data_IF_313542074977
#
_entry.id   IF_313542074977
#
_cell.length_a   1.000
_cell.length_b   1.000
_cell.length_c   1.000
_cell.angle_alpha   90.00
_cell.angle_beta   90.00
_cell.angle_gamma   90.00
#
_symmetry.space_group_name_H-M   'P 1'
#
loop_
_entity.id
_entity.type
_entity.pdbx_description
1 polymer ?
#
# COMPACT_ATOMS: atom_id res chain seq x y z
N UNK A 1 -9.49 -3.98 -7.62
CA UNK A 1 -10.44 -3.41 -6.46
C UNK A 1 -9.77 -3.38 -5.20
N UNK A 2 -8.93 -1.89 -4.83
CA UNK A 2 -8.31 -1.50 -4.05
C UNK A 2 -7.77 0.06 -4.07
N UNK A 3 -8.34 0.96 -4.88
CA UNK A 3 -7.94 2.11 -5.07
C UNK A 3 -8.32 3.47 -3.94
N UNK A 4 -8.72 3.04 -2.81
CA UNK A 4 -9.55 3.97 -1.78
C UNK A 4 -8.58 4.40 -0.81
N UNK A 5 -7.33 4.10 -0.55
CA UNK A 5 -6.50 4.84 0.15
C UNK A 5 -5.61 5.62 -0.92
N UNK A 6 -5.92 7.07 -0.51
CA UNK A 6 -5.20 8.22 -1.22
C UNK A 6 -3.36 7.74 0.10
N UNK A 7 -2.51 8.37 -0.79
CA UNK A 7 -1.07 7.90 -0.06
C UNK A 7 -0.70 8.62 0.66
N UNK A 8 -1.54 9.43 1.13
CA UNK A 8 -1.32 10.46 2.24
C UNK A 8 -2.50 9.87 3.56
N UNK A 9 -3.48 8.91 2.43
CA UNK A 9 -4.61 8.55 4.30
C UNK A 9 -3.54 7.53 4.64
N UNK A 10 -2.92 6.75 3.99
CA UNK A 10 -1.93 5.66 4.19
C UNK A 10 -0.75 5.84 5.14
N UNK A 11 -0.24 6.98 4.95
CA UNK A 11 0.76 7.50 5.97
C UNK A 11 0.35 7.44 7.41
N UNK A 12 -0.72 8.57 7.17
CA UNK A 12 -1.54 8.81 8.71
C UNK A 12 -1.96 7.73 9.46
N UNK A 13 -2.21 6.30 9.00
CA UNK A 13 -2.89 5.17 9.27
C UNK A 13 -1.62 4.84 9.78
N UNK A 14 -1.09 4.01 9.26
CA UNK A 14 0.59 3.26 9.26
C UNK A 14 0.95 4.33 10.48
N UNK A 15 0.99 5.61 10.90
CA UNK A 15 1.64 6.26 11.84
C UNK A 15 0.43 5.98 13.29
N UNK A 16 -0.88 6.05 12.82
CA UNK A 16 -1.65 5.57 13.96
C UNK A 16 -1.58 4.19 14.71
N UNK A 17 -1.71 3.26 13.73
CA UNK A 17 -1.05 1.69 13.54
C UNK A 17 0.19 1.38 14.85
N UNK A 18 1.30 2.19 13.72
CA UNK A 18 2.43 2.17 14.71
C UNK A 18 2.47 2.70 16.09
N UNK A 19 1.87 3.74 16.93
CA UNK A 19 1.43 4.61 17.77
C UNK A 19 0.86 3.15 18.62
N UNK A 20 -0.04 2.87 18.33
CA UNK A 20 -1.03 2.11 18.82
C UNK A 20 -0.14 0.66 18.90
N UNK A 21 0.72 0.00 18.57
CA UNK A 21 1.20 -1.19 18.72
C UNK A 21 2.26 -0.77 19.58
N UNK A 22 2.95 0.30 19.65
CA UNK A 22 4.39 0.41 20.23
C UNK A 22 3.87 0.61 21.74
N UNK A 23 2.28 1.55 22.23
CA UNK A 23 1.64 1.54 23.34
C UNK A 23 1.66 0.11 24.19
N UNK A 24 0.86 -0.63 23.17
CA UNK A 24 0.72 -1.91 23.53
C UNK A 24 1.72 -2.75 23.74
N UNK A 25 2.73 -3.08 23.21
CA UNK A 25 3.80 -3.43 23.35
C UNK A 25 4.52 -3.07 24.40
N UNK A 26 5.09 -2.30 24.73
CA UNK A 26 5.73 -1.68 25.67
C UNK A 26 4.93 -2.18 26.92
N UNK A 27 3.74 -2.22 27.04
CA UNK A 27 3.15 -2.69 28.17
C UNK A 27 3.30 -4.32 28.53
N UNK A 28 3.54 -4.94 27.44
CA UNK A 28 3.26 -6.17 27.78
C UNK A 28 4.57 -7.04 27.28
N UNK A 29 5.40 -6.45 26.55
CA UNK A 29 7.00 -6.85 26.54
C UNK A 29 8.17 -5.80 26.81
N UNK A 30 9.12 -6.58 26.58
CA UNK A 30 10.84 -5.27 27.37
C UNK A 30 10.61 -4.60 26.16
N UNK A 31 11.43 -3.22 25.91
CA UNK A 31 11.58 -2.36 25.24
C UNK A 31 12.28 -3.22 24.11
N UNK A 32 13.32 -3.51 24.13
CA UNK A 32 14.27 -4.46 23.20
C UNK A 32 12.90 -5.41 22.12
N UNK A 33 12.43 -5.65 22.80
CA UNK A 33 11.01 -6.98 21.99
C UNK A 33 10.35 -5.79 21.16
N UNK A 34 9.44 -4.90 21.58
CA UNK A 34 8.55 -3.74 21.20
C UNK A 34 9.93 -3.03 20.33
N UNK A 35 11.06 -2.55 19.96
CA UNK A 35 11.69 -2.43 18.91
C UNK A 35 11.90 -3.54 17.53
N UNK A 36 11.89 -4.23 17.92
CA UNK A 36 12.00 -5.29 17.44
C UNK A 36 10.43 -5.74 16.74
N UNK A 37 9.29 -5.59 16.95
CA UNK A 37 7.98 -5.59 16.82
C UNK A 37 7.61 -4.39 15.89
N UNK A 38 8.58 -3.02 16.00
CA UNK A 38 7.97 -1.85 15.41
C UNK A 38 8.60 -1.93 14.34
N UNK A 39 9.66 -2.29 14.09
CA UNK A 39 10.96 -2.52 12.59
C UNK A 39 10.09 -3.93 11.97
N UNK A 40 9.30 -4.84 12.32
CA UNK A 40 8.70 -5.48 11.66
C UNK A 40 7.93 -5.13 11.22
N UNK A 41 7.06 -4.32 11.82
CA UNK A 41 5.93 -3.77 11.71
C UNK A 41 5.98 -3.07 10.64
N UNK A 42 6.89 -2.19 10.63
CA UNK A 42 7.55 -0.72 9.18
C UNK A 42 7.77 -1.63 7.79
N UNK A 43 8.12 -2.89 8.22
CA UNK A 43 8.57 -3.48 6.68
C UNK A 43 7.33 -4.57 6.30
N UNK A 44 6.32 -4.57 7.00
CA UNK A 44 5.41 -5.13 6.59
C UNK A 44 4.15 -4.52 5.78
N UNK A 45 4.22 -3.25 6.64
CA UNK A 45 3.52 -2.03 5.64
C UNK A 45 4.17 -1.31 4.77
N UNK A 46 5.84 -1.10 4.72
CA UNK A 46 6.21 -0.83 2.80
C UNK A 46 5.96 -2.25 2.19
N UNK A 47 6.14 -3.29 2.48
CA UNK A 47 5.93 -4.00 1.38
C UNK A 47 4.35 -3.97 0.89
N UNK A 48 3.47 -4.07 1.67
CA UNK A 48 1.87 -3.32 1.59
C UNK A 48 1.71 -2.97 0.80
N UNK A 49 2.14 -1.27 0.94
CA UNK A 49 2.71 -0.32 -0.04
C UNK A 49 2.71 -0.30 -1.33
N UNK A 50 4.03 -1.25 -1.18
CA UNK A 50 4.55 -1.12 -2.42
C UNK A 50 3.20 -1.88 -3.28
N UNK A 51 2.62 -3.28 -3.03
CA UNK A 51 1.72 -4.06 -3.46
C UNK A 51 0.34 -3.39 -3.69
N UNK A 52 0.15 -2.18 -2.78
CA UNK A 52 -1.06 -1.55 -3.55
C UNK A 52 -0.42 -0.43 -5.12
N UNK A 53 1.10 0.25 -4.87
CA UNK A 53 1.25 1.42 -5.74
C UNK A 53 1.37 0.28 -7.34
N UNK A 54 1.59 -1.35 -7.64
CA UNK A 54 1.47 -1.67 -8.56
C UNK A 54 0.25 -1.55 -9.35
N UNK A 55 -0.61 -1.21 -8.89
CA UNK A 55 -2.39 -0.89 -9.44
C UNK A 55 -2.34 0.48 -10.59
N UNK A 56 -1.66 1.05 -10.36
CA UNK A 56 -1.94 2.39 -11.22
C UNK A 56 -1.23 2.57 -12.00
N UNK A 57 -0.91 1.39 -13.44
CA UNK A 57 -0.30 1.85 -14.55
C UNK A 57 -1.41 2.92 -15.63
N UNK A 58 -0.75 4.07 -15.66
CA UNK A 58 -1.16 4.99 -16.18
C UNK A 58 -0.87 4.42 -17.73
N UNK A 59 -1.57 3.54 -18.34
CA UNK A 59 -1.34 3.63 -19.78
C UNK A 59 -1.47 4.30 -20.80
N UNK A 60 0.06 4.75 -21.06
CA UNK A 60 -0.17 6.67 -21.86
C UNK A 60 0.27 5.89 -23.76
N UNK A 61 0.37 4.81 -23.68
CA UNK A 61 0.59 4.09 -25.08
C UNK A 61 -0.29 3.04 -25.20
N UNK A 62 -0.31 3.13 -26.78
CA UNK A 62 -1.31 1.78 -27.32
C UNK A 62 -0.52 0.63 -27.54
N UNK A 63 0.74 0.79 -27.18
CA UNK A 63 1.23 -0.54 -26.98
C UNK A 63 1.23 -1.32 -25.54
N UNK A 64 0.97 -0.14 -24.26
CA UNK A 64 0.82 -0.85 -23.28
C UNK A 64 -0.98 -1.51 -23.16
N UNK A 65 -1.34 -0.77 -23.73
CA UNK A 65 -3.36 -0.99 -23.87
C UNK A 65 -3.31 -2.51 -24.46
N UNK A 66 -2.37 -2.75 -25.74
CA UNK A 66 -2.49 -4.07 -26.18
C UNK A 66 -1.90 -5.24 -25.41
N UNK A 67 -0.60 -4.61 -24.78
CA UNK A 67 -0.54 -5.60 -23.48
C UNK A 67 -1.28 -5.98 -22.63
N UNK A 68 -2.39 -5.31 -21.82
CA UNK A 68 -3.21 -5.49 -21.32
C UNK A 68 -4.07 -6.46 -21.85
N UNK A 69 -4.50 -6.39 -22.50
CA UNK A 69 -5.66 -6.67 -23.84
C UNK A 69 -5.36 -7.93 -23.57
N UNK A 70 -4.43 -8.41 -23.65
CA UNK A 70 -3.75 -9.90 -24.21
C UNK A 70 -3.63 -10.41 -22.36
N UNK A 71 -3.61 -9.93 -21.52
CA UNK A 71 -3.55 -10.56 -20.49
C UNK A 71 -4.92 -11.61 -19.93
N UNK A 72 -4.73 -12.60 -19.34
CA UNK A 72 -5.63 -13.00 -18.98
C UNK A 72 -6.26 -12.72 -17.77
N UNK A 73 -5.72 -11.84 -17.00
CA UNK A 73 -6.47 -10.97 -16.23
C UNK A 73 -7.67 -10.07 -16.01
N UNK A 74 -8.66 -10.05 -14.97
CA UNK A 74 -9.68 -9.19 -15.00
C UNK A 74 -9.08 -8.07 -14.88
N UNK A 75 -9.65 -7.01 -15.76
CA UNK A 75 -9.06 -5.28 -15.79
C UNK A 75 -10.04 -4.47 -16.08
N UNK A 76 -10.10 -3.43 -14.77
CA UNK A 76 -10.86 -2.38 -14.32
C UNK A 76 -10.25 -1.12 -15.60
N UNK A 77 -10.85 -1.01 -16.07
CA UNK A 77 -10.78 0.33 -16.70
C UNK A 77 -11.07 1.92 -16.15
N UNK A 78 -10.77 2.86 -16.17
CA UNK A 78 -11.13 4.19 -15.69
C UNK A 78 -10.73 4.93 -16.92
N UNK A 79 -11.70 5.47 -17.68
CA UNK A 79 -11.69 6.96 -18.30
C UNK A 79 -11.79 7.96 -17.96
N UNK A 80 -10.52 9.16 -18.08
CA UNK A 80 -10.12 9.88 -17.07
C UNK A 80 -10.26 11.26 -18.15
N UNK A 81 -11.19 12.57 -18.57
CA UNK A 81 -10.48 13.07 -19.37
C UNK A 81 -10.31 14.54 -18.61
N UNK A 82 -9.27 15.45 -18.68
CA UNK A 82 -9.07 16.68 -18.09
C UNK A 82 -9.92 17.68 -18.85
N UNK A 83 -10.46 17.42 -20.09
CA UNK A 83 -11.22 18.89 -20.35
C UNK A 83 -12.96 18.50 -19.72
#
# INVERSE_FOLDING_TARGET
MFAWINQYSYVLIAIILMLFVAVASTRIFSWKVTILILVVLLIALTVFLKSQSINNDQVETRSEWNTILRSTSPVVLQLYSEY
#
